data_IF_663766449222
#
_entry.id   IF_663766449222
#
_cell.length_a   1.000
_cell.length_b   1.000
_cell.length_c   1.000
_cell.angle_alpha   90.00
_cell.angle_beta   90.00
_cell.angle_gamma   90.00
#
_symmetry.space_group_name_H-M   'P 1'
#
loop_
_entity.id
_entity.type
_entity.pdbx_description
1 polymer ?
#
# COMPACT_ATOMS: atom_id res chain seq x y z
N UNK A 1 16.36 5.87 9.32
CA UNK A 1 16.30 5.57 10.65
C UNK A 1 14.57 5.35 10.99
N UNK A 2 13.83 5.93 9.97
CA UNK A 2 12.01 5.98 9.98
C UNK A 2 12.06 4.18 9.64
N UNK A 3 12.46 3.99 8.41
CA UNK A 3 12.65 2.20 7.81
C UNK A 3 12.56 1.44 8.95
N UNK A 4 13.88 1.52 9.62
CA UNK A 4 14.40 0.62 10.44
C UNK A 4 13.31 0.63 11.56
N UNK A 5 12.73 1.56 12.69
CA UNK A 5 11.74 2.07 13.26
C UNK A 5 10.38 1.47 12.90
N UNK A 6 9.91 1.85 11.61
CA UNK A 6 8.67 0.83 11.04
C UNK A 6 8.93 -0.64 11.37
N UNK A 7 10.03 -1.11 11.09
CA UNK A 7 10.26 -2.75 10.59
C UNK A 7 10.17 -3.06 12.08
N UNK A 8 10.84 -2.90 13.04
CA UNK A 8 11.20 -3.34 14.53
C UNK A 8 9.93 -3.01 14.98
N UNK A 9 8.95 -2.34 14.87
CA UNK A 9 7.61 -2.12 15.19
C UNK A 9 6.06 -2.74 14.72
N UNK A 10 6.37 -3.32 13.28
CA UNK A 10 5.81 -4.37 12.49
C UNK A 10 6.24 -5.79 12.89
N UNK A 11 7.34 -5.86 13.49
CA UNK A 11 8.09 -7.09 13.67
C UNK A 11 7.40 -7.71 15.31
N UNK A 12 7.51 -6.40 16.50
CA UNK A 12 7.00 -6.75 17.32
C UNK A 12 5.67 -6.82 17.52
N UNK A 13 4.53 -6.21 16.48
CA UNK A 13 3.12 -6.41 16.24
C UNK A 13 2.41 -7.63 15.40
N UNK A 14 3.53 -7.85 14.62
CA UNK A 14 3.38 -9.64 13.35
C UNK A 14 4.16 -10.33 14.02
N UNK A 15 4.97 -10.31 15.16
CA UNK A 15 5.83 -11.78 15.21
C UNK A 15 4.77 -13.06 15.00
N UNK A 16 4.11 -12.68 16.59
CA UNK A 16 3.50 -13.66 16.94
C UNK A 16 2.61 -14.53 15.60
N UNK A 17 1.78 -13.98 15.42
CA UNK A 17 0.88 -14.30 13.89
C UNK A 17 2.25 -14.71 12.50
N UNK A 18 3.14 -13.85 12.40
CA UNK A 18 4.27 -14.91 11.41
C UNK A 18 4.54 -15.91 12.36
N UNK A 19 5.23 -16.47 13.25
CA UNK A 19 5.52 -17.08 13.61
C UNK A 19 4.69 -18.20 13.39
N UNK A 20 3.30 -18.20 14.07
CA UNK A 20 2.38 -19.62 14.32
C UNK A 20 2.47 -20.03 12.73
N UNK A 21 2.86 -19.22 11.78
CA UNK A 21 2.59 -19.82 10.15
C UNK A 21 0.99 -19.75 9.99
N UNK A 22 0.27 -19.28 10.23
CA UNK A 22 -0.99 -19.02 9.75
C UNK A 22 -0.98 -17.27 8.27
N UNK A 23 -1.32 -17.78 7.40
CA UNK A 23 -1.51 -17.08 6.41
C UNK A 23 -2.45 -15.76 6.81
N UNK A 24 -2.05 -14.32 6.42
CA UNK A 24 -2.17 -13.25 6.40
C UNK A 24 -3.13 -13.08 5.28
N UNK A 25 -3.85 -13.24 4.75
CA UNK A 25 -4.57 -12.90 3.28
C UNK A 25 -4.68 -11.04 3.12
N UNK A 26 -4.24 -10.72 2.22
CA UNK A 26 -5.06 -8.95 1.92
C UNK A 26 -5.89 -9.28 1.11
N UNK A 27 -6.76 -8.75 1.69
CA UNK A 27 -8.30 -8.53 1.26
C UNK A 27 -8.39 -7.27 0.25
N UNK A 28 -7.99 -6.28 0.83
CA UNK A 28 -7.63 -4.83 -0.03
C UNK A 28 -6.52 -4.07 0.43
N UNK A 29 -6.55 -3.37 -0.39
CA UNK A 29 -5.48 -1.82 -0.38
C UNK A 29 -6.48 -0.50 -0.09
N UNK A 30 -6.63 0.30 1.03
CA UNK A 30 -7.10 1.71 0.86
C UNK A 30 -6.16 2.90 1.14
N UNK A 31 -6.76 3.56 -0.29
CA UNK A 31 -5.93 4.89 0.09
C UNK A 31 -6.65 6.22 0.39
N UNK A 32 -6.33 7.45 0.69
CA UNK A 32 -6.86 8.56 0.64
C UNK A 32 -6.12 9.34 -0.81
N UNK A 33 -7.82 9.84 -1.53
CA UNK A 33 -7.45 10.42 -2.84
C UNK A 33 -7.00 11.86 -2.42
N UNK A 34 -6.15 12.44 -2.93
CA UNK A 34 -5.84 14.14 -3.34
C UNK A 34 -6.88 14.91 -3.48
N UNK A 35 -6.82 15.96 -2.97
CA UNK A 35 -7.94 16.76 -3.40
C UNK A 35 -8.45 16.84 -5.30
N UNK A 36 -7.28 16.82 -6.23
CA UNK A 36 -7.63 16.53 -7.20
C UNK A 36 -8.19 15.35 -7.90
N UNK A 37 -7.81 14.25 -7.27
CA UNK A 37 -8.48 13.20 -7.55
C UNK A 37 -9.70 13.28 -6.77
N UNK A 38 -9.65 13.16 -5.40
CA UNK A 38 -11.58 13.34 -5.15
C UNK A 38 -12.56 13.85 -6.00
N UNK A 39 -12.30 15.22 -7.08
CA UNK A 39 -13.02 15.93 -7.95
C UNK A 39 -13.33 14.61 -8.96
N UNK A 40 -12.81 14.15 -9.18
CA UNK A 40 -13.34 13.11 -10.38
C UNK A 40 -14.33 11.88 -10.00
N UNK A 41 -13.81 11.80 -9.05
CA UNK A 41 -14.92 10.48 -8.29
C UNK A 41 -16.32 11.32 -8.30
N UNK A 42 -18.01 10.63 -8.24
CA UNK A 42 -19.16 10.98 -8.25
C UNK A 42 -19.54 10.91 -6.52
N UNK A 43 -20.39 12.18 -5.87
CA UNK A 43 -20.69 12.74 -4.65
C UNK A 43 -20.74 11.56 -4.03
N UNK A 44 -21.06 10.18 -4.44
CA UNK A 44 -21.39 9.41 -3.45
C UNK A 44 -19.93 8.81 -2.70
N UNK A 45 -19.50 8.79 -3.25
CA UNK A 45 -17.81 7.88 -3.11
C UNK A 45 -17.25 8.70 -2.28
N UNK A 46 -16.60 7.62 -1.30
CA UNK A 46 -16.07 7.89 -0.17
C UNK A 46 -15.47 8.91 -0.56
N UNK A 47 -13.85 8.89 -1.61
CA UNK A 47 -12.95 10.04 -1.89
C UNK A 47 -13.35 11.25 -1.82
N UNK A 48 -14.66 11.54 -2.52
CA UNK A 48 -15.04 12.50 -2.33
C UNK A 48 -15.55 13.30 -1.24
N UNK A 49 -15.69 12.64 -0.28
CA UNK A 49 -15.86 13.06 1.34
C UNK A 49 -15.09 13.06 2.12
N UNK A 50 -13.54 12.78 1.31
CA UNK A 50 -12.38 12.95 2.27
C UNK A 50 -12.12 11.52 3.05
N UNK A 51 -12.87 10.65 3.03
CA UNK A 51 -12.63 9.06 3.58
C UNK A 51 -11.95 8.41 2.63
N UNK A 52 -10.68 7.85 3.17
CA UNK A 52 -10.26 6.25 2.52
C UNK A 52 -11.31 5.62 1.71
N UNK A 53 -10.98 5.19 0.15
CA UNK A 53 -11.21 4.01 -0.31
C UNK A 53 -10.46 3.13 -0.54
N UNK A 54 -11.33 1.87 -1.06
CA UNK A 54 -9.92 0.49 -1.67
C UNK A 54 -10.03 0.94 -3.09
N UNK A 55 -8.79 0.75 -3.54
CA UNK A 55 -8.23 0.67 -4.85
C UNK A 55 -8.14 -0.92 -5.34
N UNK A 56 -8.26 -0.86 -6.59
CA UNK A 56 -8.64 -1.96 -7.47
C UNK A 56 -7.65 -2.34 -8.58
N UNK A 57 -7.51 -2.94 -9.88
CA UNK A 57 -6.77 -3.09 -11.23
C UNK A 57 -7.04 -1.46 -12.39
N UNK A 58 -8.46 -0.98 -12.01
CA UNK A 58 -8.63 0.63 -12.54
C UNK A 58 -7.84 1.85 -12.19
N UNK A 59 -7.36 1.59 -10.88
CA UNK A 59 -6.38 2.83 -9.95
C UNK A 59 -5.65 3.30 -10.43
N UNK A 60 -5.87 4.33 -11.41
CA UNK A 60 -5.03 5.32 -11.96
C UNK A 60 -3.98 6.62 -10.72
N UNK A 61 -4.31 6.07 -9.92
CA UNK A 61 -3.38 6.91 -8.74
C UNK A 61 -2.20 7.09 -8.63
N UNK A 62 -1.14 7.99 -8.52
CA UNK A 62 0.21 7.96 -7.83
C UNK A 62 0.51 8.94 -7.28
N UNK A 63 1.69 8.36 -6.73
CA UNK A 63 1.98 9.08 -5.67
C UNK A 63 3.53 9.12 -5.57
N UNK A 64 4.44 10.55 -4.47
CA UNK A 64 5.81 10.85 -5.11
C UNK A 64 5.79 12.19 -5.44
N UNK A 65 7.13 12.08 -5.52
CA UNK A 65 7.31 14.00 -5.77
C UNK A 65 7.25 14.51 -6.64
N UNK A 66 6.74 16.20 -7.52
CA UNK A 66 6.40 15.92 -8.85
C UNK A 66 6.56 15.90 -9.92
N UNK A 67 8.19 15.31 -9.95
CA UNK A 67 8.70 14.81 -10.90
C UNK A 67 8.71 13.46 -11.14
N UNK A 68 8.50 12.80 -10.07
CA UNK A 68 9.12 11.40 -9.66
C UNK A 68 8.12 10.68 -9.16
N UNK A 69 6.47 10.86 -10.24
CA UNK A 69 5.74 9.78 -9.02
C UNK A 69 5.31 8.57 -9.46
N UNK A 70 5.33 7.65 -8.78
CA UNK A 70 5.28 5.70 -9.18
C UNK A 70 3.72 6.01 -8.97
N UNK A 71 3.14 4.55 -9.66
CA UNK A 71 2.11 3.73 -9.70
C UNK A 71 1.60 3.38 -8.16
N UNK A 72 0.29 3.83 -7.57
CA UNK A 72 0.16 3.03 -6.42
C UNK A 72 -0.45 1.14 -6.33
N UNK A 73 -0.31 1.08 -7.61
CA UNK A 73 -1.11 -0.07 -7.93
C UNK A 73 -0.01 -1.25 -8.63
N UNK A 74 0.01 -2.36 -8.42
CA UNK A 74 1.13 -3.04 -9.36
C UNK A 74 0.96 -3.11 -10.39
N UNK A 75 1.59 -2.11 -11.56
CA UNK A 75 1.32 -1.78 -13.03
C UNK A 75 1.49 -2.72 -13.64
N UNK A 76 1.97 -4.27 -13.49
CA UNK A 76 2.10 -5.42 -14.39
C UNK A 76 0.49 -5.95 -14.11
N UNK A 77 -0.61 -6.10 -13.01
CA UNK A 77 -1.53 -6.21 -13.08
C UNK A 77 -2.71 -5.26 -13.31
N UNK A 78 -2.61 -4.03 -14.03
CA UNK A 78 -3.06 -2.90 -14.33
C UNK A 78 -4.25 -3.48 -15.57
N UNK A 79 -5.29 -3.62 -15.28
CA UNK A 79 -6.23 -3.66 -16.81
C UNK A 79 -6.39 -2.33 -17.83
N UNK A 80 -5.86 -2.58 -19.04
CA UNK A 80 -6.49 -1.52 -19.85
C UNK A 80 -7.08 -1.85 -20.50
N UNK A 81 -8.56 -1.21 -20.85
CA UNK A 81 -9.45 -1.29 -21.24
C UNK A 81 -10.68 -1.65 -20.66
N UNK A 82 -11.36 -1.88 -21.87
CA UNK A 82 -13.12 -3.00 -21.08
C UNK A 82 -12.97 -3.95 -20.53
N UNK A 83 -11.83 -4.61 -20.03
CA UNK A 83 -12.05 -5.59 -18.93
C UNK A 83 -12.54 -5.19 -17.65
N UNK A 84 -13.22 -6.23 -16.98
CA UNK A 84 -13.54 -5.59 -15.62
C UNK A 84 -12.47 -5.83 -14.75
N UNK A 85 -12.56 -5.05 -13.66
CA UNK A 85 -11.54 -4.60 -12.36
C UNK A 85 -11.31 -6.63 -11.47
N UNK A 86 -10.15 -6.51 -12.12
CA UNK A 86 -9.43 -7.76 -11.33
C UNK A 86 -9.02 -7.90 -9.58
N UNK A 87 -10.03 -8.25 -9.52
CA UNK A 87 -9.14 -7.82 -7.77
C UNK A 87 -9.46 -9.64 -7.15
N UNK A 88 -9.38 -10.26 -7.83
CA UNK A 88 -8.98 -11.45 -7.52
C UNK A 88 -7.81 -11.89 -7.07
N UNK A 89 -6.73 -10.98 -8.05
CA UNK A 89 -5.36 -11.25 -7.70
C UNK A 89 -4.93 -10.71 -6.56
N UNK A 90 -5.57 -9.81 -5.37
CA UNK A 90 -4.70 -9.02 -4.48
C UNK A 90 -5.43 -10.07 -3.77
N UNK A 91 -6.71 -11.08 -2.97
CA UNK A 91 -6.79 -11.65 -2.40
C UNK A 91 -5.98 -13.14 -2.44
N UNK A 92 -5.19 -13.61 -3.31
CA UNK A 92 -3.89 -14.77 -3.47
C UNK A 92 -3.01 -14.05 -2.89
N UNK A 93 -2.45 -12.72 -2.60
CA UNK A 93 -1.41 -12.43 -1.57
C UNK A 93 -1.36 -12.61 -0.43
N UNK A 94 -0.59 -12.78 0.59
CA UNK A 94 -0.80 -13.27 1.81
C UNK A 94 0.80 -12.43 2.23
N UNK A 95 0.62 -11.59 3.78
CA UNK A 95 1.85 -11.28 3.97
C UNK A 95 2.83 -12.31 5.15
N UNK A 96 3.89 -12.70 4.16
CA UNK A 96 4.51 -13.59 4.44
C UNK A 96 5.61 -13.53 5.24
N UNK A 97 6.35 -12.08 5.33
CA UNK A 97 7.71 -11.27 5.74
C UNK A 97 7.51 -9.98 5.73
N UNK A 98 8.07 -9.56 6.63
CA UNK A 98 8.52 -7.89 6.81
C UNK A 98 9.80 -8.01 6.58
N UNK A 99 10.59 -7.25 5.69
CA UNK A 99 11.74 -7.02 5.88
C UNK A 99 12.77 -5.56 5.60
N UNK A 100 13.65 -4.93 5.75
CA UNK A 100 13.58 -3.67 5.47
C UNK A 100 15.00 -3.03 4.89
N UNK A 101 14.91 -1.67 4.34
CA UNK A 101 16.27 -1.69 3.55
C UNK A 101 16.66 -0.07 4.11
N UNK A 102 17.90 0.32 3.57
CA UNK A 102 18.45 1.41 4.13
C UNK A 102 16.91 2.58 4.14
N UNK A 103 16.73 2.40 2.98
CA UNK A 103 15.52 3.49 2.54
C UNK A 103 14.23 3.13 2.30
N UNK A 104 13.80 2.12 2.78
CA UNK A 104 12.59 1.73 3.23
C UNK A 104 12.05 0.27 3.74
N UNK A 105 10.57 0.00 3.73
CA UNK A 105 10.08 -0.82 4.32
C UNK A 105 9.87 -1.70 3.28
N UNK A 106 9.63 -3.05 3.40
CA UNK A 106 9.53 -4.21 2.31
C UNK A 106 8.23 -5.19 2.79
N UNK A 107 7.11 -4.98 2.11
CA UNK A 107 6.55 -6.22 2.41
C UNK A 107 5.96 -7.52 1.75
N UNK A 108 6.39 -8.21 2.50
CA UNK A 108 6.41 -9.61 0.89
C UNK A 108 5.25 -10.50 1.49
N UNK A 109 4.39 -10.21 0.21
CA UNK A 109 2.91 -10.85 0.38
C UNK A 109 3.09 -12.02 -0.97
N UNK A 110 3.94 -12.73 -0.85
CA UNK A 110 4.48 -14.19 -1.98
C UNK A 110 4.70 -13.55 -2.96
N UNK A 111 3.59 -14.05 -3.80
CA UNK A 111 4.10 -13.37 -5.37
C UNK A 111 4.47 -12.08 -5.56
N UNK A 112 3.91 -11.50 -4.88
CA UNK A 112 4.22 -9.72 -5.09
C UNK A 112 4.98 -9.13 -3.61
N UNK A 113 5.95 -8.68 -4.32
CA UNK A 113 6.43 -7.84 -2.69
C UNK A 113 6.34 -6.30 -3.13
N UNK A 114 5.89 -5.68 -1.95
CA UNK A 114 5.57 -4.08 -2.11
C UNK A 114 7.07 -3.27 -1.23
N UNK A 115 7.47 -2.13 -1.40
CA UNK A 115 8.43 -1.76 -0.71
C UNK A 115 8.21 0.00 -1.03
N UNK A 116 7.96 0.69 0.65
CA UNK A 116 7.95 1.93 0.80
C UNK A 116 9.04 2.29 1.20
N UNK A 117 9.66 3.59 -0.06
CA UNK A 117 10.30 4.47 0.68
C UNK A 117 9.90 5.83 1.80
N UNK A 118 10.03 5.74 2.90
CA UNK A 118 9.71 7.31 3.10
C UNK A 118 10.77 8.09 2.72
N UNK A 119 9.84 8.95 2.39
CA UNK A 119 10.40 10.70 1.73
C UNK A 119 10.24 11.44 2.86
N UNK A 120 8.90 12.38 2.70
CA UNK A 120 8.65 12.85 4.16
C UNK A 120 7.54 12.87 4.74
N UNK A 121 7.62 13.23 5.84
CA UNK A 121 6.00 12.68 7.03
C UNK A 121 5.69 11.49 6.91
N UNK A 122 5.87 10.16 6.90
CA UNK A 122 5.13 9.19 6.31
C UNK A 122 5.85 8.34 7.88
N UNK A 123 4.32 7.30 8.40
CA UNK A 123 4.93 6.54 9.08
C UNK A 123 3.63 5.57 9.55
N UNK A 124 4.53 3.68 9.57
CA UNK A 124 3.72 2.40 9.44
C UNK A 124 2.86 2.57 10.96
N UNK A 125 1.90 1.94 10.36
CA UNK A 125 1.17 2.01 11.79
C UNK A 125 -0.06 0.63 11.78
N UNK A 126 0.74 -0.08 12.45
CA UNK A 126 0.11 -1.59 12.46
C UNK A 126 -1.42 -1.23 13.78
N UNK A 127 -2.54 -2.11 13.49
CA UNK A 127 -3.55 -1.70 14.39
C UNK A 127 -4.60 -2.59 14.24
N UNK A 128 -5.60 -3.15 15.00
CA UNK A 128 -6.57 -4.00 14.69
C UNK A 128 -7.24 -3.20 13.67
N UNK A 129 -8.41 -4.35 12.85
CA UNK A 129 -9.13 -3.48 11.95
C UNK A 129 -10.19 -3.19 12.51
N UNK A 130 -10.66 -3.55 13.30
CA UNK A 130 -11.83 -2.85 14.39
C UNK A 130 -11.24 -1.42 14.48
N UNK A 131 -10.46 -1.04 15.16
CA UNK A 131 -9.94 0.26 15.24
C UNK A 131 -10.07 0.98 13.91
N UNK A 132 -8.76 0.22 12.92
CA UNK A 132 -9.11 1.17 11.78
C UNK A 132 -10.26 1.65 10.83
N UNK A 133 -11.24 0.27 10.73
CA UNK A 133 -13.11 0.70 10.50
C UNK A 133 -13.49 1.68 11.07
N UNK A 134 -13.44 1.35 12.60
CA UNK A 134 -14.07 2.38 13.10
C UNK A 134 -13.56 3.37 13.35
N UNK A 135 -12.43 3.81 13.37
CA UNK A 135 -11.73 5.49 13.72
C UNK A 135 -11.08 5.92 12.78
N UNK A 136 -10.43 5.74 11.60
CA UNK A 136 -9.91 6.43 10.51
C UNK A 136 -10.78 6.04 9.11
N UNK A 137 -11.17 4.98 9.14
CA UNK A 137 -12.11 4.97 7.69
C UNK A 137 -13.48 5.45 7.21
N UNK A 138 -13.70 6.20 8.66
CA UNK A 138 -15.26 6.70 8.80
C UNK A 138 -14.86 8.57 8.85
N UNK A 139 -13.26 8.92 9.17
CA UNK A 139 -13.34 10.06 9.76
C UNK A 139 -12.68 10.79 8.67
N UNK A 140 -13.36 12.02 7.95
CA UNK A 140 -13.25 12.68 6.89
C UNK A 140 -11.59 13.17 7.37
N UNK A 141 -10.39 12.45 6.30
CA UNK A 141 -8.94 13.56 6.43
C UNK A 141 -8.70 15.17 7.15
N UNK A 142 -9.49 15.96 6.85
CA UNK A 142 -9.82 17.24 7.43
C UNK A 142 -10.10 17.15 9.07
N UNK A 143 -10.49 16.22 9.24
CA UNK A 143 -10.42 15.72 10.96
C UNK A 143 -9.45 15.45 11.37
N UNK A 144 -8.87 13.84 10.73
CA UNK A 144 -7.56 13.31 11.09
C UNK A 144 -6.28 14.22 10.98
N UNK A 145 -6.14 15.31 10.27
CA UNK A 145 -4.92 15.74 10.19
C UNK A 145 -4.04 14.95 9.65
N UNK A 146 -4.26 13.88 9.16
CA UNK A 146 -3.44 12.64 7.84
C UNK A 146 -3.81 12.43 7.11
N UNK A 147 -3.32 11.88 6.26
CA UNK A 147 -3.79 10.62 5.13
C UNK A 147 -3.57 9.47 5.00
N UNK A 148 -4.50 8.79 4.96
CA UNK A 148 -4.03 7.26 4.42
C UNK A 148 -3.30 7.15 3.31
N UNK A 149 -1.99 7.19 2.99
CA UNK A 149 -1.39 6.98 2.14
C UNK A 149 -1.27 5.40 1.33
N UNK A 150 -1.16 4.35 1.99
CA UNK A 150 -1.68 3.22 1.74
C UNK A 150 -2.11 2.38 2.78
N UNK A 151 -3.39 1.74 2.96
CA UNK A 151 -3.71 0.42 4.26
C UNK A 151 -3.56 -0.74 3.94
N UNK A 152 -3.08 -1.89 4.15
CA UNK A 152 -2.95 -2.95 3.62
C UNK A 152 -3.85 -3.92 4.75
N UNK A 153 -5.35 -4.05 4.19
CA UNK A 153 -6.43 -4.40 5.14
C UNK A 153 -6.04 -5.88 4.75
N UNK A 154 -6.09 -6.77 5.70
CA UNK A 154 -6.05 -7.96 6.23
C UNK A 154 -7.39 -8.32 7.10
N UNK A 155 -7.25 -9.32 7.30
CA UNK A 155 -8.87 -10.17 8.23
C UNK A 155 -8.81 -9.71 9.35
N UNK A 156 -7.79 -9.48 10.13
CA UNK A 156 -7.98 -8.69 11.63
C UNK A 156 -7.10 -8.18 11.66
N UNK A 157 -6.71 -7.31 10.52
CA UNK A 157 -5.21 -6.01 10.72
C UNK A 157 -5.11 -5.77 9.62
N UNK A 158 -4.65 -4.45 10.38
CA UNK A 158 -4.12 -3.27 8.99
C UNK A 158 -2.89 -2.85 9.19
N UNK A 159 -1.91 -2.65 7.83
CA UNK A 159 -1.11 -1.93 8.30
C UNK A 159 -1.15 -1.09 7.25
N UNK A 160 -1.06 0.41 8.29
CA UNK A 160 -1.41 1.59 7.57
C UNK A 160 -0.14 2.54 7.32
N UNK A 161 0.29 2.84 6.48
CA UNK A 161 1.11 3.72 6.23
C UNK A 161 0.51 6.11 6.09
N UNK A 162 0.71 6.47 6.71
CA UNK A 162 -0.02 7.11 7.55
C UNK A 162 1.27 8.21 6.81
N UNK A 163 0.36 9.81 6.15
CA UNK A 163 1.33 10.64 5.57
C UNK A 163 0.46 11.94 5.87
N UNK A 164 1.55 13.19 5.77
CA UNK A 164 0.92 14.59 5.99
C UNK A 164 0.74 14.87 4.60
N UNK A 165 1.20 14.55 3.45
CA UNK A 165 1.21 15.43 2.03
C UNK A 165 1.16 14.33 1.27
N UNK A 166 1.31 12.88 1.57
CA UNK A 166 0.71 11.99 0.34
C UNK A 166 1.78 11.98 -0.57
N UNK A 167 3.73 12.18 0.19
CA UNK A 167 4.53 12.46 -0.97
C UNK A 167 4.98 11.35 -0.12
N UNK A 168 5.62 9.94 -0.75
CA UNK A 168 5.87 8.80 -0.79
C UNK A 168 6.24 8.06 -1.77
N UNK A 169 7.14 6.75 -2.24
CA UNK A 169 7.55 6.53 -3.16
C UNK A 169 7.34 4.70 -2.84
N UNK A 170 6.94 4.21 -3.88
CA UNK A 170 5.81 2.88 -3.77
C UNK A 170 6.89 1.64 -4.71
N UNK A 171 7.13 1.07 -4.89
CA UNK A 171 7.68 -0.14 -5.60
C UNK A 171 7.06 -1.70 -5.35
N UNK A 172 6.52 -1.99 -6.48
CA UNK A 172 5.92 -3.43 -6.61
C UNK A 172 7.49 -4.43 -7.15
N UNK A 173 7.43 -5.84 -6.84
CA UNK A 173 8.30 -6.45 -7.17
C UNK A 173 7.36 -7.70 -7.47
N UNK A 174 7.22 -8.39 -8.66
CA UNK A 174 6.82 -9.55 -8.58
C UNK A 174 7.73 -10.84 -9.11
N UNK A 175 7.41 -11.21 -8.64
CA UNK A 175 8.59 -13.01 -8.71
C UNK A 175 7.19 -13.86 -8.67
N UNK A 176 7.28 -14.11 -10.76
CA UNK A 176 7.01 -15.03 -11.43
C UNK A 176 7.63 -16.51 -11.23
N UNK A 177 6.93 -17.20 -10.58
CA UNK A 177 7.66 -18.64 -10.59
C UNK A 177 7.46 -19.99 -11.29
N UNK A 178 7.90 -19.12 -12.67
CA UNK A 178 8.24 -19.65 -14.04
C UNK A 178 9.43 -19.64 -14.04
N UNK A 179 10.41 -20.93 -14.92
CA UNK A 179 11.92 -20.80 -15.23
C UNK A 179 12.39 -19.67 -15.81
N UNK A 180 11.61 -18.60 -16.39
CA UNK A 180 12.13 -17.17 -16.64
C UNK A 180 11.84 -15.95 -15.96
N UNK A 181 12.58 -16.03 -14.99
CA UNK A 181 12.64 -14.52 -14.09
C UNK A 181 12.62 -13.57 -14.95
N UNK A 182 11.59 -12.99 -15.46
CA UNK A 182 11.75 -11.60 -15.74
C UNK A 182 11.75 -10.62 -14.19
N UNK A 183 12.30 -9.72 -13.68
CA UNK A 183 12.54 -8.23 -13.12
C UNK A 183 11.95 -7.24 -14.27
N UNK A 184 10.73 -6.89 -13.60
CA UNK A 184 10.48 -5.80 -13.81
C UNK A 184 10.49 -4.35 -13.45
N UNK A 185 11.24 -4.12 -13.70
CA UNK A 185 12.01 -3.25 -12.39
C UNK A 185 11.36 -1.62 -13.46
N UNK A 186 10.54 -0.76 -12.28
CA UNK A 186 10.22 0.60 -12.99
C UNK A 186 11.26 1.05 -14.01
N UNK A 187 10.97 1.64 -14.91
CA UNK A 187 11.83 2.27 -15.68
C UNK A 187 12.07 3.72 -14.89
N UNK A 188 13.37 4.28 -14.53
CA UNK A 188 13.84 4.60 -13.67
C UNK A 188 14.69 4.63 -12.73
N UNK A 189 14.69 3.28 -12.20
CA UNK A 189 15.57 2.74 -10.90
C UNK A 189 17.28 2.52 -11.33
N UNK A 190 17.77 3.44 -11.94
CA UNK A 190 19.25 3.25 -12.19
C UNK A 190 19.76 2.97 -10.59
N UNK A 191 20.24 1.50 -10.51
CA UNK A 191 21.21 1.10 -10.03
C UNK A 191 22.30 1.94 -9.67
N UNK A 192 22.28 2.44 -8.66
CA UNK A 192 23.15 3.23 -8.07
C UNK A 192 23.09 2.38 -6.82
N UNK A 193 24.25 1.00 -6.84
CA UNK A 193 24.84 0.50 -5.97
C UNK A 193 26.58 1.03 -5.74
#
# INVERSE_FOLDING_TARGET
REAEAAFLLLLAYFSDILESGGPLPLERIDIDATKAEAKRFRSDHPARNGLPYSIDSACAARRGNQNHQGSIYPEMWRTTGKTEPDTTRLTELSLTKIEYTYRGLVLDLGPLSFMIQYLTHTSAHPMPRSVYESTIKLVPKELRKFHVGMAFVFKDHVIAFHSIDLVFQVSFICFQTNSNLRFYSQPGLNHAL
#
